data_IF_631826035169
#
_entry.id   IF_631826035169
#
_cell.length_a   1.000
_cell.length_b   1.000
_cell.length_c   1.000
_cell.angle_alpha   90.00
_cell.angle_beta   90.00
_cell.angle_gamma   90.00
#
_symmetry.space_group_name_H-M   'P 1'
#
loop_
_entity.id
_entity.type
_entity.pdbx_description
1 polymer ?
#
# COMPACT_ATOMS: atom_id res chain seq x y z
N UNK A 1 29.77 -31.43 4.94
CA UNK A 1 29.71 -30.81 3.70
C UNK A 1 28.40 -30.10 3.54
N UNK A 2 27.44 -30.09 4.05
CA UNK A 2 26.32 -29.26 4.28
C UNK A 2 26.28 -28.24 5.13
N UNK A 3 26.62 -27.35 5.27
CA UNK A 3 26.40 -26.31 6.42
C UNK A 3 27.70 -25.10 7.12
N UNK A 4 27.62 -23.77 6.45
CA UNK A 4 28.93 -22.85 7.27
C UNK A 4 28.17 -21.61 6.45
N UNK A 5 29.11 -20.29 6.45
CA UNK A 5 29.11 -19.54 6.02
C UNK A 5 28.98 -19.14 4.50
N UNK A 6 29.02 -20.65 3.76
CA UNK A 6 28.61 -19.89 2.18
C UNK A 6 27.44 -20.52 1.92
N UNK A 7 26.77 -21.59 2.99
CA UNK A 7 24.96 -21.40 2.76
C UNK A 7 24.55 -20.32 3.09
N UNK A 8 24.96 -19.81 4.32
CA UNK A 8 24.44 -18.65 4.75
C UNK A 8 24.57 -17.84 3.77
N UNK A 9 25.68 -17.14 2.84
CA UNK A 9 25.54 -15.98 2.03
C UNK A 9 24.46 -16.53 0.89
N UNK A 10 24.34 -17.39 -0.05
CA UNK A 10 23.07 -18.01 -0.27
C UNK A 10 21.43 -18.04 0.42
N UNK A 11 21.50 -18.61 1.56
CA UNK A 11 20.30 -18.36 2.40
C UNK A 11 20.31 -17.44 3.07
N UNK A 12 20.77 -16.16 3.44
CA UNK A 12 20.47 -15.39 4.15
C UNK A 12 19.52 -14.05 3.86
N UNK A 13 18.99 -14.19 1.86
CA UNK A 13 18.15 -13.90 1.85
C UNK A 13 17.09 -14.36 1.74
N UNK A 14 16.62 -15.63 1.35
CA UNK A 14 15.24 -16.44 1.58
C UNK A 14 14.83 -16.72 3.20
N UNK A 15 16.01 -16.52 4.08
CA UNK A 15 15.90 -16.39 5.80
C UNK A 15 15.46 -15.00 5.92
N UNK A 16 15.96 -13.68 5.35
CA UNK A 16 15.66 -12.77 5.63
C UNK A 16 14.00 -11.99 4.99
N UNK A 17 13.82 -13.02 4.23
CA UNK A 17 12.41 -12.75 3.67
C UNK A 17 11.06 -13.61 4.24
N UNK A 18 11.63 -14.80 4.86
CA UNK A 18 10.96 -15.44 5.69
C UNK A 18 10.73 -14.58 7.74
N UNK A 19 11.87 -13.93 7.56
CA UNK A 19 11.25 -13.01 9.38
C UNK A 19 10.50 -11.94 8.80
N UNK A 20 10.75 -11.15 7.39
CA UNK A 20 9.79 -10.26 6.78
C UNK A 20 8.22 -11.32 6.59
N UNK A 21 8.33 -12.48 6.93
CA UNK A 21 6.64 -13.18 6.86
C UNK A 21 6.35 -13.20 8.52
N UNK A 22 7.75 -13.35 9.14
CA UNK A 22 7.33 -12.82 10.65
C UNK A 22 6.31 -11.68 10.82
N UNK A 23 5.08 -11.75 11.54
CA UNK A 23 4.25 -10.78 12.01
C UNK A 23 5.07 -9.50 12.87
N UNK A 24 4.96 -8.44 12.02
CA UNK A 24 5.78 -7.61 13.09
C UNK A 24 4.97 -6.89 14.55
N UNK A 25 5.66 -6.72 15.46
CA UNK A 25 5.22 -6.94 16.70
C UNK A 25 3.94 -5.50 16.53
N UNK A 26 2.81 -5.96 17.18
CA UNK A 26 1.54 -5.19 16.92
C UNK A 26 2.09 -3.69 17.33
N UNK A 27 2.68 -3.16 18.52
CA UNK A 27 2.80 -1.86 18.56
C UNK A 27 3.47 -1.15 17.31
N UNK A 28 4.42 -2.44 16.41
CA UNK A 28 5.14 -1.15 15.98
C UNK A 28 4.22 -1.52 14.44
N UNK A 29 3.51 -2.36 14.58
CA UNK A 29 2.50 -2.11 13.30
C UNK A 29 1.54 -1.38 13.44
N UNK A 30 1.19 -0.90 14.23
CA UNK A 30 -0.07 -0.30 14.80
C UNK A 30 0.32 1.21 15.03
N UNK A 31 2.24 1.49 14.90
CA UNK A 31 2.29 3.04 15.05
C UNK A 31 2.70 3.45 13.76
N UNK A 32 3.10 2.74 12.70
CA UNK A 32 3.01 2.68 11.47
C UNK A 32 1.47 3.02 10.82
N UNK A 33 1.07 1.83 10.96
CA UNK A 33 -0.53 2.21 10.61
C UNK A 33 -1.41 3.11 10.52
N UNK A 34 -1.08 4.07 11.97
CA UNK A 34 -1.70 4.99 12.35
C UNK A 34 -0.89 6.23 11.52
N UNK A 35 0.60 6.00 11.42
CA UNK A 35 1.00 7.43 10.38
C UNK A 35 0.62 7.26 8.85
N UNK A 36 0.22 6.40 8.57
CA UNK A 36 -0.13 5.93 7.37
C UNK A 36 -1.42 6.37 7.04
N UNK A 37 -2.27 6.20 7.86
CA UNK A 37 -4.10 6.32 8.20
C UNK A 37 -4.37 7.88 8.09
N UNK A 38 -3.17 8.45 8.99
CA UNK A 38 -3.18 10.17 9.10
C UNK A 38 -2.70 10.87 7.63
N UNK A 39 -1.80 10.33 7.12
CA UNK A 39 -1.27 10.64 5.84
C UNK A 39 -2.75 10.26 4.67
N UNK A 40 -3.09 9.71 4.72
CA UNK A 40 -4.26 8.66 3.87
C UNK A 40 -5.18 9.97 4.42
N UNK A 41 -5.41 10.51 5.58
CA UNK A 41 -6.81 10.84 6.08
C UNK A 41 -6.26 12.47 5.15
N UNK A 42 -5.31 12.99 5.43
CA UNK A 42 -5.12 14.33 4.80
C UNK A 42 -5.70 14.74 3.01
N UNK A 43 -4.63 13.40 2.66
CA UNK A 43 -4.78 13.51 1.04
C UNK A 43 -6.04 13.31 0.81
N UNK A 44 -6.59 12.18 1.37
CA UNK A 44 -8.65 12.15 0.80
C UNK A 44 -8.97 13.61 1.49
N UNK A 45 -8.97 14.00 2.46
CA UNK A 45 -9.49 15.21 2.89
C UNK A 45 -9.31 16.81 1.62
N UNK A 46 -7.76 16.28 1.47
CA UNK A 46 -7.11 17.42 -0.12
C UNK A 46 -8.06 16.95 -1.03
N UNK A 47 -8.38 16.05 -1.52
CA UNK A 47 -9.01 15.25 -2.83
C UNK A 47 -9.83 15.23 -3.05
N UNK A 48 -10.63 15.25 -2.29
CA UNK A 48 -12.59 14.36 -1.88
C UNK A 48 -13.16 16.16 -2.42
N UNK A 49 -12.99 17.57 -2.23
CA UNK A 49 -13.41 18.72 -2.49
C UNK A 49 -13.17 18.88 -3.85
N UNK A 50 -12.01 18.46 -4.58
CA UNK A 50 -11.79 18.58 -6.05
C UNK A 50 -13.02 17.22 -6.62
N UNK A 51 -12.92 16.24 -6.32
CA UNK A 51 -13.99 15.77 -6.77
C UNK A 51 -15.65 15.47 -6.52
N UNK A 52 -16.02 16.47 -5.75
CA UNK A 52 -17.13 16.61 -5.26
C UNK A 52 -17.34 18.00 -5.21
N UNK A 53 -18.35 18.85 -6.38
CA UNK A 53 -18.56 20.54 -6.29
C UNK A 53 -19.18 20.68 -4.85
N UNK A 54 -18.80 21.68 -4.06
CA UNK A 54 -19.81 22.14 -3.35
C UNK A 54 -18.70 21.60 -1.36
N UNK A 55 -18.22 20.23 -1.74
CA UNK A 55 -18.11 19.41 -0.34
C UNK A 55 -16.45 20.58 0.15
N UNK A 56 -16.72 20.66 1.50
CA UNK A 56 -16.37 20.94 2.26
C UNK A 56 -15.61 19.56 3.57
N UNK A 57 -14.03 19.30 3.57
CA UNK A 57 -13.66 18.63 4.50
C UNK A 57 -12.41 18.96 5.12
N UNK A 58 -12.37 18.46 6.58
CA UNK A 58 -11.52 19.10 7.26
C UNK A 58 -10.88 17.61 7.88
N UNK A 59 -9.71 17.31 7.82
CA UNK A 59 -9.08 15.88 8.66
C UNK A 59 -8.88 16.42 9.71
N UNK A 60 -9.30 15.56 10.90
CA UNK A 60 -9.32 15.63 12.20
C UNK A 60 -8.24 14.25 12.88
N UNK A 61 -7.12 14.00 12.46
CA UNK A 61 -6.13 13.14 13.10
C UNK A 61 -6.76 11.71 11.82
N UNK A 62 -7.30 11.09 12.14
CA UNK A 62 -7.64 9.97 11.22
C UNK A 62 -9.66 10.57 10.76
N UNK A 63 -10.02 11.04 11.03
CA UNK A 63 -11.12 11.44 10.98
C UNK A 63 -11.22 12.47 10.19
N UNK A 64 -12.24 11.99 8.89
CA UNK A 64 -12.70 13.35 8.15
C UNK A 64 -13.92 14.06 8.48
N UNK A 65 -14.37 15.16 8.71
CA UNK A 65 -15.46 15.56 9.00
C UNK A 65 -15.83 16.51 7.61
N UNK A 66 -16.94 16.13 7.23
CA UNK A 66 -17.63 16.67 5.40
C UNK A 66 -18.95 17.41 6.13
N UNK A 67 -18.84 18.74 5.16
CA UNK A 67 -20.40 19.36 5.02
C UNK A 67 -20.56 19.61 3.86
N UNK A 68 -21.63 18.77 3.24
CA UNK A 68 -21.84 19.66 1.84
C UNK A 68 -23.33 19.75 2.26
N UNK A 69 -23.74 21.22 0.93
CA UNK A 69 -24.88 21.66 0.96
C UNK A 69 -26.21 21.23 0.61
N UNK A 70 -27.01 20.98 1.52
CA UNK A 70 -28.03 20.05 1.18
C UNK A 70 -28.29 18.98 2.15
N UNK A 71 -27.10 18.50 2.90
CA UNK A 71 -27.08 17.24 3.95
C UNK A 71 -26.42 17.28 4.69
N UNK A 72 -27.09 16.83 5.73
CA UNK A 72 -26.28 16.88 7.44
C UNK A 72 -24.69 16.70 6.99
N UNK A 73 -24.40 17.53 7.79
CA UNK A 73 -22.42 17.24 8.73
C UNK A 73 -22.47 15.49 8.76
N UNK A 74 -21.60 15.09 8.39
CA UNK A 74 -21.02 13.46 8.43
C UNK A 74 -19.62 13.74 8.85
N UNK A 75 -19.04 12.09 9.63
CA UNK A 75 -17.81 11.71 9.74
C UNK A 75 -17.43 11.09 9.11
N UNK A 76 -16.35 10.57 7.79
CA UNK A 76 -15.98 9.74 7.64
C UNK A 76 -14.72 8.86 8.86
N UNK A 77 -14.96 8.00 9.14
CA UNK A 77 -13.66 7.03 9.79
C UNK A 77 -12.63 6.58 8.97
N UNK A 78 -11.37 7.26 8.82
CA UNK A 78 -10.52 6.17 7.68
C UNK A 78 -10.20 5.24 8.74
N UNK A 79 -10.10 5.00 9.83
CA UNK A 79 -9.93 3.58 10.51
C UNK A 79 -10.75 2.74 10.30
N UNK A 80 -11.97 2.90 10.01
CA UNK A 80 -13.04 1.82 9.56
C UNK A 80 -12.65 1.48 8.25
N UNK A 81 -12.42 2.37 7.30
CA UNK A 81 -11.99 2.28 6.11
C UNK A 81 -11.14 1.45 5.69
N UNK A 82 -9.74 1.90 6.41
CA UNK A 82 -8.61 1.04 6.16
C UNK A 82 -8.39 -0.04 7.74
N UNK A 83 -9.85 -0.45 7.86
CA UNK A 83 -9.47 -1.64 9.16
C UNK A 83 -9.38 -2.81 8.55
N UNK A 84 -9.83 -3.19 7.24
CA UNK A 84 -9.19 -4.36 6.29
C UNK A 84 -7.36 -4.66 5.95
N UNK A 85 -6.46 -3.96 6.84
CA UNK A 85 -5.29 -3.36 6.31
C UNK A 85 -4.28 -4.56 6.62
N UNK A 86 -4.53 -5.83 7.43
CA UNK A 86 -3.97 -7.16 7.52
C UNK A 86 -3.92 -7.77 6.16
N UNK A 87 -4.97 -8.16 6.03
CA UNK A 87 -5.04 -8.55 4.41
C UNK A 87 -4.48 -7.84 3.29
N UNK A 88 -4.12 -6.19 3.06
CA UNK A 88 -3.65 -5.56 2.08
C UNK A 88 -1.93 -5.60 2.80
N UNK A 89 -1.76 -5.69 3.63
CA UNK A 89 0.03 -5.82 4.09
C UNK A 89 0.33 -7.86 3.65
N UNK A 90 0.01 -8.47 3.48
CA UNK A 90 -0.01 -9.48 3.82
C UNK A 90 0.13 -9.85 1.84
N UNK A 91 -1.31 -9.04 0.95
CA UNK A 91 -0.90 -9.22 -0.09
C UNK A 91 0.32 -8.66 -0.67
N UNK A 92 0.32 -7.49 0.07
CA UNK A 92 1.85 -6.35 -0.35
C UNK A 92 3.42 -7.30 -0.34
N UNK A 93 3.42 -8.06 0.91
CA UNK A 93 4.32 -8.84 1.38
C UNK A 93 4.56 -10.09 0.21
N UNK A 94 3.18 -10.54 -0.24
CA UNK A 94 2.89 -11.39 -1.58
C UNK A 94 3.60 -11.15 -2.92
N UNK A 95 3.22 -10.09 -3.33
CA UNK A 95 3.75 -9.32 -4.34
C UNK A 95 4.80 -8.87 -4.41
N UNK A 96 5.48 -8.06 -3.43
CA UNK A 96 7.16 -8.50 -3.33
C UNK A 96 8.03 -9.57 -3.40
N UNK A 97 7.53 -10.87 -2.57
CA UNK A 97 7.61 -12.06 -2.95
C UNK A 97 7.86 -12.59 -4.03
N UNK A 98 6.70 -12.16 -5.29
CA UNK A 98 6.58 -12.80 -6.67
C UNK A 98 7.37 -12.01 -7.55
N UNK A 99 7.82 -10.55 -7.15
CA UNK A 99 8.66 -9.93 -7.56
C UNK A 99 10.32 -9.93 -7.66
N UNK A 100 9.91 -10.48 -6.19
CA UNK A 100 11.82 -10.71 -5.82
C UNK A 100 12.24 -12.22 -6.18
N UNK A 101 11.55 -13.00 -6.78
CA UNK A 101 11.89 -14.36 -7.45
C UNK A 101 12.31 -14.22 -9.01
N UNK A 102 11.90 -13.00 -9.45
CA UNK A 102 13.00 -12.64 -10.69
C UNK A 102 14.05 -12.15 -10.41
N UNK A 103 15.16 -13.09 -10.94
CA UNK A 103 16.73 -12.74 -10.99
C UNK A 103 17.01 -11.43 -11.38
N UNK A 104 17.17 -10.45 -10.23
CA UNK A 104 17.56 -8.71 -10.57
C UNK A 104 19.00 -8.72 -9.67
N UNK A 105 19.83 -7.79 -10.19
CA UNK A 105 21.06 -7.09 -9.62
C UNK A 105 20.77 -6.58 -8.04
N UNK A 106 21.28 -6.46 -7.19
CA UNK A 106 21.17 -6.15 -5.31
C UNK A 106 20.69 -4.59 -5.23
N UNK A 107 20.94 -3.79 -6.13
CA UNK A 107 21.04 -2.20 -5.97
C UNK A 107 19.22 -2.19 -6.91
N UNK A 108 19.01 -2.98 -7.92
CA UNK A 108 17.62 -2.77 -8.47
C UNK A 108 16.69 -3.23 -7.45
N UNK A 109 17.03 -4.70 -6.70
CA UNK A 109 16.30 -5.15 -5.61
C UNK A 109 16.14 -4.48 -4.03
N UNK A 110 17.47 -3.77 -4.06
CA UNK A 110 16.76 -2.63 -2.57
C UNK A 110 15.99 -1.51 -3.24
N UNK A 111 15.99 -0.77 -4.23
CA UNK A 111 14.99 0.10 -4.68
C UNK A 111 13.45 0.27 -4.92
N UNK A 112 13.47 -1.39 -5.15
CA UNK A 112 12.59 -2.08 -5.60
C UNK A 112 11.44 -2.24 -3.63
N UNK A 113 12.42 -2.89 -2.95
CA UNK A 113 11.59 -3.04 -1.71
C UNK A 113 11.73 -1.54 -0.65
N UNK A 114 12.42 -0.69 -1.34
CA UNK A 114 12.58 0.80 -0.87
C UNK A 114 10.82 1.55 -0.98
N UNK A 115 10.85 1.49 -2.56
CA UNK A 115 9.62 1.90 -3.26
C UNK A 115 8.33 1.07 -2.40
N UNK A 116 8.11 -0.22 -1.88
CA UNK A 116 6.92 -0.93 -1.19
C UNK A 116 6.19 -0.17 -0.18
N UNK A 117 6.84 1.08 0.46
CA UNK A 117 6.77 2.07 1.27
C UNK A 117 5.53 2.95 0.51
N UNK A 118 6.10 3.86 -0.31
CA UNK A 118 5.52 4.86 -1.11
C UNK A 118 4.25 4.04 -1.95
N UNK A 119 4.63 3.22 -2.65
CA UNK A 119 3.43 2.42 -3.17
C UNK A 119 2.31 2.13 -1.90
N UNK A 120 2.40 1.43 -0.83
CA UNK A 120 1.66 1.12 0.14
C UNK A 120 1.02 2.52 0.33
N UNK A 121 1.41 3.36 0.73
CA UNK A 121 0.54 4.32 0.92
C UNK A 121 -0.11 5.30 -0.18
N UNK A 122 0.09 4.74 -1.39
CA UNK A 122 -0.34 5.75 -2.19
C UNK A 122 -2.05 4.61 -2.74
N UNK A 123 -1.59 3.16 -2.33
CA UNK A 123 -2.81 2.51 -2.81
C UNK A 123 -3.85 2.40 -1.57
N UNK A 124 -3.26 2.89 -0.19
CA UNK A 124 -3.67 3.06 1.02
C UNK A 124 -4.91 4.90 0.74
N UNK A 125 -4.28 5.46 0.62
CA UNK A 125 -5.13 6.92 0.28
C UNK A 125 -5.45 6.85 -0.94
N UNK A 126 -5.62 6.03 -2.11
CA UNK A 126 -6.49 5.93 -3.31
C UNK A 126 -7.49 5.14 -2.62
N UNK A 127 -7.33 4.10 -1.52
CA UNK A 127 -8.77 3.10 -1.04
C UNK A 127 -9.27 4.49 -0.06
N UNK A 128 -9.12 4.98 0.38
CA UNK A 128 -9.69 6.10 1.71
C UNK A 128 -10.36 6.82 0.84
N UNK A 129 -9.65 7.78 -0.29
CA UNK A 129 -10.61 8.37 -0.83
C UNK A 129 -12.17 7.96 -2.07
N UNK A 130 -11.63 6.42 -2.33
CA UNK A 130 -12.73 6.03 -3.32
C UNK A 130 -14.01 5.79 -2.06
N UNK A 131 -13.63 4.66 -1.25
CA UNK A 131 -14.27 4.86 0.20
C UNK A 131 -15.27 6.09 0.79
N UNK A 132 -14.72 6.80 0.30
CA UNK A 132 -14.87 8.02 1.26
C UNK A 132 -16.22 8.88 0.03
N UNK A 133 -15.57 8.75 -1.30
CA UNK A 133 -16.29 9.44 -2.40
C UNK A 133 -17.64 8.64 -2.53
N UNK A 134 -17.59 6.97 -1.97
CA UNK A 134 -18.75 5.76 -2.09
C UNK A 134 -19.64 6.38 -0.97
N UNK A 135 -19.07 6.59 0.39
CA UNK A 135 -19.80 7.14 1.26
C UNK A 135 -20.75 8.37 0.85
N UNK A 136 -20.27 9.32 0.77
CA UNK A 136 -20.67 10.86 0.95
C UNK A 136 -21.71 11.01 -0.30
N UNK A 137 -21.63 9.72 -1.19
CA UNK A 137 -22.38 9.89 -2.14
C UNK A 137 -23.75 8.92 -2.30
N UNK A 138 -24.08 8.28 -1.01
CA UNK A 138 -25.12 7.64 -0.44
C UNK A 138 -24.76 5.89 -0.44
N UNK A 139 -24.12 5.62 -1.31
CA UNK A 139 -23.18 4.11 -0.81
C UNK A 139 -22.76 3.62 0.17
N UNK A 140 -23.60 3.55 1.25
CA UNK A 140 -22.77 3.39 2.44
C UNK A 140 -22.58 1.56 2.38
N UNK A 141 -23.34 0.42 1.74
CA UNK A 141 -23.15 -0.13 1.43
C UNK A 141 -22.11 -0.75 0.57
N UNK A 142 -22.01 -0.22 0.04
CA UNK A 142 -20.99 -0.53 -0.74
C UNK A 142 -19.29 -0.27 -0.01
N UNK A 143 -20.23 1.03 1.08
CA UNK A 143 -18.52 1.72 2.16
C UNK A 143 -18.14 0.10 2.81
N UNK A 144 -19.52 -0.82 3.39
CA UNK A 144 -18.87 -1.81 3.78
C UNK A 144 -19.43 -3.20 3.69
N UNK A 145 -19.17 -4.42 4.45
CA UNK A 145 -19.47 -5.71 4.06
C UNK A 145 -18.67 -6.29 2.63
N UNK A 146 -19.25 -6.99 2.21
CA UNK A 146 -18.24 -7.16 0.41
C UNK A 146 -17.92 -6.79 -0.11
N UNK A 147 -18.27 -5.39 -0.84
CA UNK A 147 -17.85 -4.62 -1.70
C UNK A 147 -16.84 -4.16 -1.27
N UNK A 148 -16.46 -3.50 0.16
CA UNK A 148 -15.54 -2.92 0.77
C UNK A 148 -14.25 -4.04 0.99
N UNK A 149 -14.54 -5.60 0.65
CA UNK A 149 -13.47 -5.87 0.65
C UNK A 149 -12.98 -6.43 -0.71
N UNK A 150 -13.85 -6.28 -1.70
CA UNK A 150 -13.76 -6.38 -3.16
C UNK A 150 -13.20 -5.18 -3.56
N UNK A 151 -13.21 -4.06 -2.82
CA UNK A 151 -12.17 -2.72 -3.15
C UNK A 151 -11.01 -2.97 -2.43
N UNK A 152 -10.67 -3.87 -1.62
CA UNK A 152 -9.40 -4.09 -1.05
C UNK A 152 -8.58 -5.06 -2.01
N UNK A 153 -9.51 -6.06 -2.90
CA UNK A 153 -9.28 -6.35 -3.69
C UNK A 153 -8.50 -5.83 -4.49
N UNK A 154 -9.40 -4.98 -4.94
CA UNK A 154 -8.99 -4.37 -6.52
C UNK A 154 -7.84 -3.48 -6.54
N UNK A 155 -7.37 -3.00 -4.87
CA UNK A 155 -6.24 -2.09 -4.73
C UNK A 155 -5.15 -2.76 -4.89
N UNK A 156 -5.32 -4.22 -4.42
CA UNK A 156 -4.04 -5.23 -4.72
C UNK A 156 -3.42 -5.38 -6.04
N UNK A 157 -4.23 -5.46 -6.80
CA UNK A 157 -3.99 -5.50 -8.71
C UNK A 157 -3.42 -4.42 -8.77
N UNK A 158 -4.02 -2.98 -8.36
CA UNK A 158 -3.29 -1.71 -8.91
C UNK A 158 -1.87 -1.76 -8.05
N UNK A 159 -1.68 -2.29 -7.12
CA UNK A 159 0.00 -2.46 -6.09
C UNK A 159 0.87 -3.18 -7.18
N UNK A 160 0.03 -4.70 -7.15
CA UNK A 160 0.43 -5.41 -8.60
C UNK A 160 1.10 -4.42 -9.70
N UNK A 161 0.08 -4.14 -10.29
CA UNK A 161 0.43 -3.31 -11.10
C UNK A 161 1.73 -2.20 -11.22
N UNK A 162 1.41 -1.26 -10.19
CA UNK A 162 2.46 -0.39 -9.88
C UNK A 162 4.02 -0.74 -9.27
N UNK A 163 4.14 -2.08 -8.89
CA UNK A 163 5.19 -3.02 -8.87
C UNK A 163 5.64 -3.20 -10.07
N UNK A 164 5.19 -4.12 -10.97
CA UNK A 164 5.35 -4.58 -12.26
C UNK A 164 5.64 -3.37 -12.99
N UNK A 165 5.01 -1.96 -13.17
CA UNK A 165 5.44 -0.93 -14.02
C UNK A 165 6.44 -0.78 -13.34
N UNK A 166 6.97 -0.60 -12.20
CA UNK A 166 8.49 0.47 -11.63
C UNK A 166 9.46 -0.77 -11.97
N UNK A 167 8.87 -2.18 -12.02
CA UNK A 167 10.12 -2.95 -12.41
C UNK A 167 10.62 -3.24 -13.78
N UNK A 168 9.38 -2.94 -14.55
CA UNK A 168 9.42 -2.59 -16.07
C UNK A 168 10.42 -1.82 -16.16
N UNK A 169 10.18 -0.49 -16.08
CA UNK A 169 10.89 0.79 -16.19
C UNK A 169 12.37 0.53 -15.60
N UNK A 170 12.59 0.07 -14.51
CA UNK A 170 14.16 -0.07 -13.88
C UNK A 170 14.69 -1.31 -15.10
N UNK A 171 13.81 -1.96 -15.20
CA UNK A 171 14.72 -3.05 -16.52
C UNK A 171 14.81 -2.19 -17.97
N UNK A 172 14.05 -1.54 -18.41
CA UNK A 172 14.10 -0.61 -19.95
C UNK A 172 15.60 0.74 -19.22
N UNK A 173 15.16 1.12 -18.05
CA UNK A 173 16.44 2.25 -18.14
C UNK A 173 17.98 2.00 -17.93
N UNK A 174 17.96 0.33 -17.57
CA UNK A 174 19.55 0.31 -17.55
C UNK A 174 19.19 -1.35 -18.17
N UNK A 175 20.06 -0.93 -19.25
CA UNK A 175 20.91 -2.09 -20.58
C UNK A 175 22.06 -2.40 -19.43
N UNK A 176 22.16 -3.50 -18.89
CA UNK A 176 23.43 -4.00 -18.31
C UNK A 176 24.32 -4.37 -19.42
N UNK A 177 25.42 -3.22 -19.40
CA UNK A 177 26.62 -3.73 -20.89
C UNK A 177 27.03 -5.24 -19.97
N UNK A 178 27.09 -6.01 -20.51
CA UNK A 178 27.82 -7.39 -20.24
C UNK A 178 29.11 -7.16 -19.60
N UNK A 179 29.57 -7.39 -18.20
CA UNK A 179 31.09 -7.05 -17.88
C UNK A 179 31.25 -8.38 -18.61
N UNK A 180 32.70 -8.10 -19.78
CA UNK A 180 33.40 -8.79 -20.34
C UNK A 180 34.37 -8.99 -19.27
N UNK A 181 34.51 -10.60 -18.83
CA UNK A 181 35.42 -11.14 -17.83
C UNK A 181 36.79 -11.24 -19.10
N UNK A 182 37.45 -10.74 -18.15
CA UNK A 182 39.27 -10.31 -18.90
C UNK A 182 39.87 -11.36 -17.82
#
# INVERSE_FOLDING_TARGET
LLGGWPVMRIAWFPIAFLVLAIPLPYTIYVGITMSLQRIAASISAAVLPLVIPGLHTEAQAVVIDYVLPGMAPGQLNVEEACSGMRSTMAFVALGVAVAYVYDRPFWQRLILVLSCVPIAIACNAIRVTITGILHIRGYEELARGTAHQILGLLMFGVALGLFSLLSYVLAHLWVEVPEEHA
#
